data_IF_730104863740
#
_entry.id   IF_730104863740
#
_cell.length_a   1.000
_cell.length_b   1.000
_cell.length_c   1.000
_cell.angle_alpha   90.00
_cell.angle_beta   90.00
_cell.angle_gamma   90.00
#
_symmetry.space_group_name_H-M   'P 1'
#
loop_
_entity.id
_entity.type
_entity.pdbx_description
1 polymer ?
#
# COMPACT_ATOMS: atom_id res chain seq x y z
N UNK A 1 12.89 -17.22 -7.50
CA UNK A 1 12.96 -15.90 -5.82
C UNK A 1 11.28 -15.44 -5.86
N UNK A 2 10.44 -16.29 -6.02
CA UNK A 2 9.24 -16.11 -6.23
C UNK A 2 8.07 -16.63 -5.00
N UNK A 3 8.54 -17.47 -3.60
CA UNK A 3 8.02 -17.84 -3.00
C UNK A 3 8.29 -17.06 -1.64
N UNK A 4 8.73 -15.97 -1.54
CA UNK A 4 8.81 -14.82 -0.01
C UNK A 4 7.76 -14.37 0.07
N UNK A 5 7.32 -13.31 -1.17
CA UNK A 5 5.82 -12.62 -1.08
C UNK A 5 4.77 -13.63 -1.46
N UNK A 6 4.61 -14.09 -1.74
CA UNK A 6 3.36 -15.27 -2.43
C UNK A 6 2.28 -15.06 -1.24
N UNK A 7 2.44 -15.35 0.00
CA UNK A 7 1.79 -15.22 1.26
C UNK A 7 1.54 -13.42 1.75
N UNK A 8 2.03 -12.72 1.43
CA UNK A 8 1.39 -11.50 1.40
C UNK A 8 0.42 -10.77 0.84
N UNK A 9 -0.01 -9.71 1.68
CA UNK A 9 -1.40 -9.41 1.38
C UNK A 9 -1.17 -8.28 -0.08
N UNK A 10 0.00 -8.05 -0.29
CA UNK A 10 0.57 -7.00 -1.36
C UNK A 10 -0.65 -6.89 -2.08
N UNK A 11 -0.47 -6.14 -3.53
CA UNK A 11 -0.21 -6.27 -4.82
C UNK A 11 0.66 -6.38 -5.50
N UNK A 12 0.25 -7.13 -6.95
CA UNK A 12 1.06 -7.35 -7.68
C UNK A 12 2.50 -6.38 -7.92
N UNK A 13 1.50 -4.62 -7.82
CA UNK A 13 2.58 -3.74 -8.22
C UNK A 13 3.49 -3.65 -6.79
N UNK A 14 3.03 -4.07 -5.61
CA UNK A 14 3.99 -3.94 -4.18
C UNK A 14 4.67 -4.50 -4.11
N UNK A 15 4.50 -5.88 -4.67
CA UNK A 15 5.22 -6.95 -4.78
C UNK A 15 6.63 -6.96 -5.32
N UNK A 16 6.11 -6.21 -7.36
CA UNK A 16 7.38 -6.08 -8.05
C UNK A 16 8.18 -5.03 -7.12
N UNK A 17 7.58 -3.88 -6.57
CA UNK A 17 8.67 -2.93 -5.63
C UNK A 17 9.93 -3.58 -5.01
N UNK A 18 9.01 -4.57 -4.10
CA UNK A 18 10.36 -5.24 -3.01
C UNK A 18 11.27 -6.04 -3.58
N UNK A 19 10.38 -6.05 -5.14
CA UNK A 19 11.54 -7.41 -5.93
C UNK A 19 12.70 -6.64 -6.46
N UNK A 20 11.89 -5.30 -7.31
CA UNK A 20 13.13 -4.35 -7.95
C UNK A 20 14.37 -3.79 -6.66
N UNK A 21 14.01 -3.89 -5.94
CA UNK A 21 14.77 -3.58 -4.34
C UNK A 21 16.47 -3.96 -4.52
N UNK A 22 15.88 -5.65 -5.41
CA UNK A 22 17.60 -6.35 -5.21
C UNK A 22 18.43 -6.30 -6.83
N UNK A 23 17.06 -5.81 -7.56
CA UNK A 23 18.11 -4.80 -8.99
C UNK A 23 18.95 -3.96 -9.13
N UNK A 24 18.31 -2.96 -7.54
CA UNK A 24 19.26 -1.64 -7.60
C UNK A 24 20.57 -2.32 -7.03
N UNK A 25 20.77 -3.21 -6.20
CA UNK A 25 21.99 -3.78 -5.71
C UNK A 25 23.05 -4.40 -6.66
N UNK A 26 22.71 -4.54 -8.29
CA UNK A 26 23.60 -5.09 -9.32
C UNK A 26 24.44 -4.03 -9.67
N UNK A 27 24.11 -2.48 -9.36
CA UNK A 27 25.10 -1.45 -10.27
C UNK A 27 26.43 -1.91 -9.57
N UNK A 28 27.57 -1.56 -10.24
CA UNK A 28 28.74 -1.40 -9.66
C UNK A 28 29.49 -0.16 -9.71
N UNK A 29 28.88 1.12 -10.04
CA UNK A 29 28.77 2.32 -10.28
C UNK A 29 27.96 2.77 -8.92
N UNK A 30 28.43 3.51 -8.15
CA UNK A 30 28.26 4.02 -6.91
C UNK A 30 27.08 5.09 -7.14
N UNK A 31 27.39 5.75 -7.94
CA UNK A 31 26.44 7.29 -8.63
C UNK A 31 24.85 6.64 -8.91
N UNK A 32 25.30 5.08 -9.65
CA UNK A 32 24.09 4.93 -10.26
C UNK A 32 23.23 3.89 -9.51
N UNK A 33 24.14 2.87 -8.58
CA UNK A 33 23.34 2.35 -7.24
C UNK A 33 22.48 3.42 -6.63
N UNK A 34 22.90 4.54 -6.16
CA UNK A 34 22.65 4.98 -5.37
C UNK A 34 21.24 6.07 -6.46
N UNK A 35 21.27 6.39 -7.31
CA UNK A 35 20.04 7.19 -7.76
C UNK A 35 18.64 5.90 -7.99
N UNK A 36 19.69 4.71 -8.56
CA UNK A 36 18.03 3.68 -8.55
C UNK A 36 17.33 3.49 -7.26
N UNK A 37 18.31 3.23 -5.85
CA UNK A 37 17.57 2.70 -4.70
C UNK A 37 16.89 4.17 -4.35
N UNK A 38 17.27 5.86 -4.68
CA UNK A 38 16.46 6.76 -4.09
C UNK A 38 15.11 6.67 -5.42
N UNK A 39 15.13 6.13 -6.02
CA UNK A 39 13.97 6.47 -7.41
C UNK A 39 12.84 5.19 -6.36
N UNK A 40 13.48 4.13 -6.35
CA UNK A 40 12.84 2.79 -5.82
C UNK A 40 12.04 3.53 -4.09
N UNK A 41 12.70 4.59 -3.75
CA UNK A 41 12.65 4.79 -2.17
C UNK A 41 11.99 5.78 -2.40
N UNK A 42 11.50 6.45 -3.30
CA UNK A 42 10.62 8.05 -4.17
C UNK A 42 9.09 6.51 -4.01
N UNK A 43 9.11 5.92 -5.10
CA UNK A 43 8.17 4.73 -5.28
C UNK A 43 7.60 4.21 -4.43
N UNK A 44 8.53 3.77 -3.17
CA UNK A 44 8.25 3.11 -2.21
C UNK A 44 7.21 4.76 -1.15
N UNK A 45 7.45 5.75 -0.98
CA UNK A 45 6.77 6.73 0.03
C UNK A 45 5.68 6.96 -0.89
N UNK A 46 5.44 7.39 -1.98
CA UNK A 46 4.48 7.26 -2.44
C UNK A 46 3.06 6.31 -2.55
N UNK A 47 4.06 5.29 -2.78
CA UNK A 47 2.42 3.75 -2.79
C UNK A 47 2.21 3.78 -0.99
N UNK A 48 3.40 3.88 0.02
CA UNK A 48 2.69 4.30 1.23
C UNK A 48 1.54 5.44 1.61
N UNK A 49 1.21 6.66 0.97
CA UNK A 49 1.26 7.46 0.78
C UNK A 49 -0.26 6.93 0.24
N UNK A 50 -0.33 6.18 -0.82
CA UNK A 50 -1.62 6.06 -1.34
C UNK A 50 -2.81 5.11 -0.79
N UNK A 51 -1.89 4.19 0.08
CA UNK A 51 -2.17 3.20 1.02
C UNK A 51 -2.87 3.89 1.97
N UNK A 52 -2.02 4.90 2.54
CA UNK A 52 -2.66 5.08 3.92
C UNK A 52 -4.32 6.89 3.88
N UNK A 53 -4.37 7.11 2.38
CA UNK A 53 -5.01 7.50 2.06
C UNK A 53 -6.13 7.02 1.62
N UNK A 54 -6.12 5.77 1.62
CA UNK A 54 -6.99 4.65 1.55
C UNK A 54 -7.98 3.99 2.23
N UNK A 55 -6.52 3.86 3.14
CA UNK A 55 -7.34 3.15 4.83
C UNK A 55 -8.19 4.51 5.27
N UNK A 56 -7.65 5.64 5.26
CA UNK A 56 -8.55 7.36 5.67
C UNK A 56 -10.04 6.99 4.67
N UNK A 57 -10.51 6.87 3.60
CA UNK A 57 -10.88 6.64 3.23
C UNK A 57 -11.94 5.42 3.51
N UNK A 58 -11.66 4.69 3.52
CA UNK A 58 -12.84 3.10 4.05
C UNK A 58 -12.82 3.16 5.26
N UNK A 59 -11.78 3.73 6.21
CA UNK A 59 -12.62 4.19 7.23
C UNK A 59 -13.73 5.11 7.95
N UNK A 60 -13.53 6.11 6.91
CA UNK A 60 -14.87 7.85 6.68
C UNK A 60 -15.95 6.70 6.80
N UNK A 61 -15.58 5.92 5.34
CA UNK A 61 -16.54 4.78 4.77
C UNK A 61 -17.67 3.96 5.57
N UNK A 62 -17.03 3.62 6.52
CA UNK A 62 -17.26 2.38 7.30
C UNK A 62 -17.94 3.53 8.59
N UNK A 63 -17.26 4.10 9.12
CA UNK A 63 -18.14 5.15 10.54
C UNK A 63 -19.65 5.64 9.31
N UNK A 64 -19.36 5.79 8.41
CA UNK A 64 -20.83 6.47 7.73
C UNK A 64 -21.82 4.98 7.43
N UNK A 65 -20.99 4.17 7.28
CA UNK A 65 -22.53 2.93 7.13
C UNK A 65 -22.54 3.09 8.60
N UNK A 66 -22.04 2.68 9.38
CA UNK A 66 -22.41 2.54 11.01
C UNK A 66 -23.43 3.54 11.46
N UNK A 67 -23.06 4.82 11.06
CA UNK A 67 -24.08 5.90 11.39
C UNK A 67 -25.61 5.23 10.93
N UNK A 68 -25.39 4.89 8.99
CA UNK A 68 -27.03 4.91 8.49
C UNK A 68 -27.51 3.35 9.12
N UNK A 69 -26.67 2.73 9.75
CA UNK A 69 -27.48 1.20 10.27
C UNK A 69 -27.60 1.55 11.20
N UNK A 70 -26.87 2.37 12.29
CA UNK A 70 -28.07 2.49 13.53
C UNK A 70 -29.42 3.59 13.52
N UNK A 71 -29.63 4.20 12.47
CA UNK A 71 -30.62 4.97 12.20
C UNK A 71 -31.65 4.06 11.93
N UNK A 72 -31.29 3.34 10.82
CA UNK A 72 -32.20 1.99 10.19
C UNK A 72 -33.12 1.36 11.16
N UNK A 73 -31.94 0.92 12.31
CA UNK A 73 -32.12 -0.08 13.48
C UNK A 73 -33.60 0.92 14.14
N UNK A 74 -32.79 1.95 14.45
CA UNK A 74 -33.66 2.89 15.56
C UNK A 74 -35.32 3.16 14.77
N UNK A 75 -35.08 3.38 13.16
CA UNK A 75 -36.87 3.38 12.64
C UNK A 75 -37.72 2.03 13.12
N UNK A 76 -36.98 1.17 13.09
CA UNK A 76 -37.33 -0.30 12.87
C UNK A 76 -37.73 -1.01 13.73
N UNK A 77 -37.49 -0.43 15.14
CA UNK A 77 -37.61 -0.61 16.61
C UNK A 77 -38.52 0.44 17.16
N UNK A 78 -39.03 1.21 16.38
CA UNK A 78 -40.34 2.52 16.43
C UNK A 78 -41.37 1.96 15.99
#
# INVERSE_FOLDING_TARGET
>A
MESGLGATPLSPREKKLVYDFSACLGYMEENAQAGALDELLREAASCIEELERERKNKNKMTMSLGIAAGVLISILLL
#
